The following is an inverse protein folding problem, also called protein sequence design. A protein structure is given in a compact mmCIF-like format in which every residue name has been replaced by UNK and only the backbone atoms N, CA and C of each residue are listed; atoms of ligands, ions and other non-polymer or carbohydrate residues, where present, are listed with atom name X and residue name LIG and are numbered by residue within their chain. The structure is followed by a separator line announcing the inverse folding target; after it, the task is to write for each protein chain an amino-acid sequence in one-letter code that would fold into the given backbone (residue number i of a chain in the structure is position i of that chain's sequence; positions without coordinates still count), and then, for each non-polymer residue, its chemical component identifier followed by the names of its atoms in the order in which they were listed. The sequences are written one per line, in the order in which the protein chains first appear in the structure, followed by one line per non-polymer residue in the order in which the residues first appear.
data_IF_348640271847
#
_entry.id   IF_348640271847
#
_cell.length_a   1.000
_cell.length_b   1.000
_cell.length_c   1.000
_cell.angle_alpha   90.00
_cell.angle_beta   90.00
_cell.angle_gamma   90.00
#
_symmetry.space_group_name_H-M   'P 1'
#
loop_
_entity.id
_entity.type
_entity.pdbx_description
1 polymer ?
#
# COMPACT_ATOMS: atom_id res chain seq x y z
N UNK A 1 28.51 25.80 30.26
CA UNK A 1 28.85 25.81 29.05
C UNK A 1 27.85 24.23 28.56
N UNK A 2 26.73 24.75 27.89
CA UNK A 2 25.72 24.20 27.51
C UNK A 2 25.84 24.05 25.86
N UNK A 3 26.03 22.56 25.68
CA UNK A 3 25.65 22.46 24.13
C UNK A 3 24.69 21.87 23.51
N UNK A 4 24.33 22.50 22.79
CA UNK A 4 23.27 22.40 21.73
C UNK A 4 24.05 21.25 20.83
N UNK A 5 23.43 20.45 20.72
CA UNK A 5 23.61 19.53 19.47
C UNK A 5 22.99 19.72 18.65
N UNK A 6 23.22 20.21 17.30
CA UNK A 6 22.62 20.44 16.53
C UNK A 6 22.13 19.41 15.35
N UNK A 7 20.68 19.11 15.30
CA UNK A 7 20.24 17.74 13.91
C UNK A 7 20.17 18.07 12.56
N UNK A 8 21.68 17.93 12.95
CA UNK A 8 22.24 18.90 10.92
C UNK A 8 23.37 17.88 10.70
N UNK A 9 23.67 16.25 10.92
CA UNK A 9 24.82 15.97 10.61
C UNK A 9 23.66 14.18 10.95
N UNK A 10 23.09 13.86 10.76
CA UNK A 10 22.31 12.80 10.81
C UNK A 10 21.70 12.98 9.71
N UNK A 11 21.59 11.86 8.85
CA UNK A 11 20.81 11.83 7.82
C UNK A 11 19.07 10.93 8.01
N UNK A 12 17.90 11.59 7.26
CA UNK A 12 16.78 11.44 8.07
C UNK A 12 16.03 10.33 7.30
N UNK A 13 17.16 9.40 7.10
CA UNK A 13 16.74 7.64 7.12
C UNK A 13 16.94 7.60 8.52
N UNK A 14 15.63 6.40 8.10
CA UNK A 14 15.20 5.36 9.16
C UNK A 14 16.35 3.94 9.03
N UNK A 15 17.28 3.83 9.84
CA UNK A 15 18.20 2.68 9.49
C UNK A 15 17.86 1.30 9.67
N UNK A 16 16.49 1.10 10.30
CA UNK A 16 16.05 -0.32 9.67
C UNK A 16 14.07 0.74 9.90
N UNK A 17 13.76 0.59 8.55
CA UNK A 17 12.44 1.20 8.12
C UNK A 17 11.29 0.13 8.73
N UNK A 18 10.21 0.74 8.88
CA UNK A 18 9.00 -0.47 9.47
C UNK A 18 8.60 -1.67 8.25
N UNK A 19 8.50 -2.61 9.09
CA UNK A 19 8.74 -3.72 7.92
C UNK A 19 10.08 -4.80 7.70
N UNK A 20 10.80 -3.71 7.70
CA UNK A 20 12.28 -4.28 7.18
C UNK A 20 12.73 -6.04 8.11
N UNK A 21 12.68 -6.93 7.21
CA UNK A 21 13.29 -7.79 7.45
C UNK A 21 14.18 -9.24 6.95
N UNK A 22 15.18 -9.19 7.09
CA UNK A 22 16.41 -10.21 6.12
C UNK A 22 15.97 -11.50 5.98
N UNK A 23 15.92 -12.26 5.34
CA UNK A 23 15.42 -13.84 4.65
C UNK A 23 16.71 -13.97 4.65
N UNK A 24 17.30 -15.51 5.02
CA UNK A 24 18.01 -16.19 3.98
C UNK A 24 18.45 -16.26 2.78
N UNK A 25 16.95 -15.60 1.66
CA UNK A 25 17.23 -15.94 0.87
C UNK A 25 16.47 -14.13 -0.06
N UNK A 26 16.83 -14.33 -0.81
CA UNK A 26 16.29 -13.26 -1.96
C UNK A 26 15.06 -13.43 -2.60
N UNK A 27 14.28 -12.30 -2.73
CA UNK A 27 13.04 -12.42 -3.24
C UNK A 27 12.40 -10.77 -4.61
N UNK A 28 11.89 -11.33 -5.60
CA UNK A 28 11.92 -10.22 -6.47
C UNK A 28 10.32 -10.38 -7.82
N UNK A 29 9.90 -9.54 -7.68
CA UNK A 29 8.50 -9.75 -7.22
C UNK A 29 8.08 -8.75 -8.34
N UNK A 30 6.31 -8.50 -9.16
CA UNK A 30 5.76 -7.88 -10.22
C UNK A 30 4.82 -8.07 -10.20
N UNK A 31 3.62 -7.16 -10.33
CA UNK A 31 2.33 -6.95 -10.66
C UNK A 31 1.36 -7.57 -11.29
N UNK A 32 0.30 -8.53 -11.81
CA UNK A 32 -0.01 -8.76 -12.59
C UNK A 32 -1.44 -7.88 -13.10
N UNK A 33 -2.70 -8.01 -11.42
CA UNK A 33 -3.70 -7.33 -12.09
C UNK A 33 -4.01 -6.89 -10.63
N UNK A 34 -5.36 -5.55 -10.94
CA UNK A 34 -5.69 -4.99 -9.73
C UNK A 34 -7.14 -4.85 -9.99
N UNK A 35 -8.46 -5.01 -9.39
CA UNK A 35 -9.50 -5.38 -10.11
C UNK A 35 -10.43 -5.17 -8.91
N UNK A 36 -12.06 -4.94 -8.82
CA UNK A 36 -12.95 -4.62 -8.03
C UNK A 36 -14.23 -5.37 -8.17
N UNK A 37 -14.47 -6.00 -7.26
CA UNK A 37 -15.81 -7.53 -7.53
C UNK A 37 -17.42 -6.99 -7.94
N UNK A 38 -17.12 -5.35 -8.39
CA UNK A 38 -18.39 -4.99 -8.73
C UNK A 38 -18.77 -4.53 -10.42
N UNK A 39 -19.49 -5.90 -10.40
CA UNK A 39 -20.02 -6.06 -11.80
C UNK A 39 -20.66 -4.99 -12.86
N UNK A 40 -20.52 -4.28 -13.73
CA UNK A 40 -20.89 -3.20 -14.88
C UNK A 40 -20.18 -1.81 -14.22
N UNK A 41 -19.61 -2.16 -13.46
CA UNK A 41 -18.50 -0.22 -13.55
C UNK A 41 -17.30 -0.23 -14.61
N UNK A 42 -17.27 0.88 -14.87
CA UNK A 42 -16.18 1.20 -15.38
C UNK A 42 -14.65 0.66 -15.05
N UNK A 43 -13.86 0.15 -15.91
CA UNK A 43 -12.72 -0.44 -15.75
C UNK A 43 -11.43 0.67 -14.97
N UNK A 44 -11.54 0.70 -14.05
CA UNK A 44 -10.44 1.64 -13.07
C UNK A 44 -11.19 2.29 -12.17
N UNK A 45 -12.66 1.60 -11.32
CA UNK A 45 -13.46 2.50 -10.78
C UNK A 45 -13.60 1.53 -9.50
N UNK A 46 -13.47 2.05 -8.75
CA UNK A 46 -14.68 1.60 -7.42
C UNK A 46 -15.47 2.31 -6.57
N UNK A 47 -16.20 1.82 -5.32
CA UNK A 47 -17.18 2.75 -4.88
C UNK A 47 -16.83 2.16 -2.87
N UNK A 48 -18.17 2.41 -2.42
CA UNK A 48 -18.06 1.58 -0.94
C UNK A 48 -18.90 0.00 -1.17
N UNK A 49 -18.98 -0.57 -0.69
CA UNK A 49 -19.11 -1.68 -0.57
C UNK A 49 -18.82 -2.64 -1.33
N UNK A 50 -17.62 -2.28 -1.90
CA UNK A 50 -16.36 -3.19 -2.58
C UNK A 50 -15.23 -3.87 -2.03
N UNK A 51 -15.01 -4.85 -2.89
CA UNK A 51 -13.69 -5.46 -2.32
C UNK A 51 -12.99 -5.00 -3.40
N UNK A 52 -11.53 -5.17 -3.02
CA UNK A 52 -10.75 -4.73 -4.22
C UNK A 52 -9.78 -6.08 -3.59
N UNK A 53 -9.54 -6.43 -5.20
CA UNK A 53 -8.44 -7.74 -5.42
C UNK A 53 -7.39 -7.33 -6.15
N UNK A 54 -6.42 -6.97 -5.41
CA UNK A 54 -5.22 -7.14 -5.77
C UNK A 54 -4.33 -8.45 -6.33
N UNK A 55 -3.81 -8.96 -7.48
CA UNK A 55 -2.70 -10.43 -7.67
C UNK A 55 -1.72 -9.38 -8.33
N UNK A 56 -0.60 -9.93 -7.25
CA UNK A 56 0.72 -8.97 -7.05
C UNK A 56 2.09 -9.93 -7.00
N UNK A 57 2.79 -8.81 -7.45
CA UNK A 57 3.98 -8.48 -6.83
C UNK A 57 5.01 -7.59 -6.34
N UNK A 58 5.89 -7.28 -5.22
CA UNK A 58 6.66 -5.84 -4.53
C UNK A 58 7.30 -5.54 -4.56
N UNK A 59 8.03 -4.02 -4.63
CA UNK A 59 9.20 -3.49 -3.31
C UNK A 59 9.53 -1.83 -3.07
N UNK A 60 8.74 -1.14 -2.91
CA UNK A 60 7.99 0.29 -2.25
C UNK A 60 8.48 1.90 -2.77
N UNK A 61 7.77 2.86 -1.99
CA UNK A 61 8.73 3.97 -2.01
C UNK A 61 7.44 5.08 -1.71
N UNK A 62 7.93 5.73 -0.18
CA UNK A 62 6.90 7.09 0.79
C UNK A 62 5.77 7.10 0.86
N UNK A 63 5.02 7.63 1.95
CA UNK A 63 3.95 8.07 2.24
C UNK A 63 2.62 7.02 1.70
N UNK A 64 2.63 5.99 2.43
CA UNK A 64 1.71 4.75 2.54
C UNK A 64 0.95 4.33 3.78
N UNK A 65 -0.22 4.21 3.36
CA UNK A 65 -0.72 2.86 4.66
C UNK A 65 -0.47 1.98 4.29
N UNK A 66 -0.21 0.85 5.07
CA UNK A 66 -0.30 -0.54 5.13
C UNK A 66 -1.68 -0.98 5.39
N UNK A 67 -2.19 -1.03 4.00
CA UNK A 67 -3.84 -1.85 4.07
C UNK A 67 -4.13 -3.10 3.93
N UNK A 68 -3.29 -4.03 3.11
CA UNK A 68 -3.30 -5.06 3.46
C UNK A 68 -1.31 -6.08 3.29
N UNK A 69 -1.83 -7.26 3.34
CA UNK A 69 -0.13 -8.00 3.56
C UNK A 69 -0.82 -9.36 3.90
N UNK A 70 -0.10 -10.54 3.43
CA UNK A 70 -0.25 -11.76 3.74
C UNK A 70 1.25 -12.30 3.89
N UNK A 71 1.59 -12.91 4.97
CA UNK A 71 2.81 -13.89 4.61
C UNK A 71 2.59 -15.36 4.23
N UNK A 72 3.63 -15.26 3.10
CA UNK A 72 3.83 -16.78 2.12
C UNK A 72 5.40 -17.49 2.45
N UNK A 73 5.00 -18.42 2.37
CA UNK A 73 6.31 -19.56 2.61
C UNK A 73 6.37 -19.76 0.66
N UNK A 74 7.65 -19.98 0.67
CA UNK A 74 7.88 -20.01 -0.69
C UNK A 74 9.09 -21.03 -1.13
N UNK A 75 9.41 -22.04 -1.96
CA UNK A 75 10.48 -23.39 -1.62
C UNK A 75 11.30 -22.44 -2.58
N UNK A 76 12.75 -22.94 -2.93
CA UNK A 76 13.97 -23.06 -3.63
C UNK A 76 13.27 -22.97 -5.02
N UNK A 77 12.90 -21.87 -5.68
CA UNK A 77 12.82 -21.81 -7.26
C UNK A 77 11.11 -21.86 -7.55
N UNK A 78 10.43 -21.80 -6.47
CA UNK A 78 9.06 -21.82 -6.53
C UNK A 78 8.23 -20.03 -7.08
N UNK A 79 7.02 -20.03 -7.46
CA UNK A 79 6.68 -18.85 -7.96
C UNK A 79 4.84 -19.05 -7.56
N UNK A 80 4.68 -18.26 -6.59
CA UNK A 80 3.02 -18.03 -6.27
C UNK A 80 2.70 -17.04 -6.12
N UNK A 81 1.04 -16.93 -7.11
CA UNK A 81 0.80 -15.47 -7.36
C UNK A 81 -0.25 -15.64 -5.62
N UNK A 82 -0.47 -14.77 -5.31
CA UNK A 82 -1.27 -14.31 -4.40
C UNK A 82 -2.10 -13.32 -4.58
N UNK A 83 -3.45 -13.14 -4.50
CA UNK A 83 -4.53 -11.91 -4.02
C UNK A 83 -4.59 -11.41 -2.90
N UNK A 84 -4.16 -10.36 -2.69
CA UNK A 84 -4.51 -9.25 -1.24
C UNK A 84 -5.71 -9.00 -1.94
N UNK A 85 -6.86 -8.79 -0.92
CA UNK A 85 -7.78 -8.40 -0.43
C UNK A 85 -7.78 -7.08 0.20
N UNK A 86 -8.82 -6.15 0.29
CA UNK A 86 -9.01 -5.22 0.35
C UNK A 86 -10.57 -4.92 0.55
N UNK A 87 -11.18 -5.04 1.75
CA UNK A 87 -12.88 -3.82 2.51
C UNK A 87 -12.31 -2.45 2.54
N UNK A 88 -12.79 -2.13 1.30
CA UNK A 88 -13.20 -0.43 1.12
C UNK A 88 -13.35 0.45 2.30
N UNK A 89 -14.89 0.18 3.01
CA UNK A 89 -15.23 0.39 3.77
C UNK A 89 -14.92 0.74 5.37
N UNK A 90 -13.36 -0.37 5.30
CA UNK A 90 -12.98 -0.59 6.58
C UNK A 90 -11.44 0.22 6.47
N UNK A 91 -10.39 0.38 5.14
CA UNK A 91 -9.40 1.15 5.65
C UNK A 91 -9.55 1.90 4.62
N UNK A 92 -10.11 2.34 3.76
CA UNK A 92 -9.69 3.97 3.12
C UNK A 92 -10.37 4.94 3.81
N UNK A 93 -12.09 5.24 4.24
CA UNK A 93 -12.69 6.26 5.07
C UNK A 93 -11.61 7.16 5.69
N UNK A 94 -10.92 7.95 5.71
CA UNK A 94 -10.47 8.98 6.62
C UNK A 94 -11.83 10.21 7.31
N UNK A 95 -10.65 10.67 8.48
CA UNK A 95 -11.74 11.25 9.29
C UNK A 95 -11.47 13.19 8.84
N UNK A 96 -12.09 13.48 8.34
CA UNK A 96 -12.00 14.76 7.45
C UNK A 96 -12.67 15.90 8.33
N UNK A 97 -12.23 17.12 8.27
CA UNK A 97 -12.29 18.41 9.21
C UNK A 97 -13.82 18.58 10.12
N UNK A 98 -14.48 18.24 9.72
CA UNK A 98 -16.15 18.15 10.83
C UNK A 98 -15.93 16.81 11.52
N UNK A 99 -14.94 15.88 12.12
CA UNK A 99 -14.84 14.73 12.64
C UNK A 99 -15.66 13.28 11.81
N UNK A 100 -16.23 13.69 10.45
CA UNK A 100 -17.26 12.41 10.03
C UNK A 100 -16.23 11.89 9.22
N UNK A 101 -16.92 10.00 8.97
CA UNK A 101 -15.39 9.09 8.57
C UNK A 101 -16.18 9.32 6.71
N UNK A 102 -15.44 9.51 6.00
CA UNK A 102 -15.54 9.45 4.70
C UNK A 102 -14.74 9.02 3.54
N UNK A 103 -15.06 8.57 2.53
CA UNK A 103 -14.68 7.86 1.60
C UNK A 103 -14.40 8.96 0.25
N UNK A 104 -13.33 9.76 0.28
CA UNK A 104 -13.52 11.00 -0.59
C UNK A 104 -13.17 10.71 -2.21
N UNK A 105 -14.16 11.31 -2.74
CA UNK A 105 -13.83 11.09 -4.23
C UNK A 105 -12.28 11.68 -5.01
N UNK A 106 -11.80 10.46 -5.69
CA UNK A 106 -10.41 10.90 -6.01
C UNK A 106 -9.77 9.65 -6.54
N UNK A 107 -8.42 10.04 -6.77
CA UNK A 107 -7.50 8.53 -7.17
C UNK A 107 -6.40 7.93 -5.95
N UNK A 108 -7.15 6.64 -5.83
CA UNK A 108 -6.18 6.30 -4.74
C UNK A 108 -5.21 5.12 -5.79
N UNK A 109 -3.99 5.36 -5.00
CA UNK A 109 -2.36 5.26 -5.51
C UNK A 109 -2.28 3.72 -4.65
N UNK A 110 -2.27 2.62 -5.01
CA UNK A 110 -2.06 1.32 -4.75
C UNK A 110 -0.21 1.24 -5.21
N UNK A 111 0.14 1.11 -3.67
CA UNK A 111 1.57 0.89 -4.54
C UNK A 111 2.43 -0.83 -3.11
N UNK A 112 3.20 -0.93 -3.64
CA UNK A 112 3.70 -2.31 -3.21
C UNK A 112 4.94 -2.57 -2.99
N UNK A 113 5.52 -2.68 -1.61
CA UNK A 113 6.25 -2.95 -0.71
C UNK A 113 7.33 -3.58 -0.07
N UNK A 114 8.53 -4.06 -0.82
CA UNK A 114 9.25 -5.14 0.33
C UNK A 114 9.51 -5.10 1.91
N UNK A 115 9.53 -2.97 2.18
CA UNK A 115 9.14 -2.39 3.42
C UNK A 115 8.41 -1.46 3.27
N UNK A 116 8.76 -0.31 4.33
CA UNK A 116 7.62 0.80 4.68
C UNK A 116 8.33 2.28 4.53
N UNK A 117 10.27 2.01 4.10
CA UNK A 117 11.34 3.17 3.88
C UNK A 117 10.69 4.31 2.81
N UNK A 118 10.94 5.44 2.62
CA UNK A 118 10.73 6.51 1.71
C UNK A 118 11.65 6.05 0.13
N UNK A 119 13.07 5.37 0.54
CA UNK A 119 13.77 5.40 -0.73
C UNK A 119 14.30 3.69 -1.21
N UNK A 120 13.21 2.90 -0.74
CA UNK A 120 12.98 1.40 -1.50
C UNK A 120 12.87 1.34 -2.44
N UNK A 121 12.55 0.85 -3.82
CA UNK A 121 11.78 1.18 -4.93
C UNK A 121 10.89 0.29 -5.85
N UNK A 122 9.89 1.09 -6.40
CA UNK A 122 8.76 0.84 -6.69
C UNK A 122 8.83 -0.50 -8.04
N UNK A 123 8.69 -2.15 -7.67
CA UNK A 123 8.04 -2.50 -9.00
C UNK A 123 6.51 -2.87 -9.00
N UNK A 124 5.55 -2.18 -8.12
CA UNK A 124 4.38 -2.28 -8.60
C UNK A 124 3.32 -0.92 -7.75
N UNK A 125 2.84 -0.40 -8.99
CA UNK A 125 2.05 0.70 -8.84
C UNK A 125 1.16 0.81 -9.60
N UNK A 126 -0.71 0.85 -9.10
CA UNK A 126 -1.62 1.16 -9.55
C UNK A 126 -2.43 1.93 -9.47
N UNK A 127 -3.49 2.62 -9.97
CA UNK A 127 -4.36 4.11 -9.49
C UNK A 127 -5.66 3.68 -9.95
N UNK A 128 -6.74 3.47 -8.58
CA UNK A 128 -8.39 3.52 -8.84
C UNK A 128 -9.16 4.57 -8.19
N UNK A 129 -10.14 4.88 -9.42
CA UNK A 129 -10.48 6.28 -9.24
C UNK A 129 -11.94 5.95 -8.24
N UNK A 130 -12.11 6.94 -7.35
CA UNK A 130 -13.59 6.67 -6.54
C UNK A 130 -14.18 7.71 -7.07
N UNK A 131 -15.54 7.56 -8.04
CA UNK A 131 -16.24 8.44 -8.92
C UNK A 131 -17.05 9.60 -7.79
N UNK A 132 -17.38 8.78 -6.77
CA UNK A 132 -17.91 9.96 -5.29
C UNK A 132 -17.91 9.69 -4.27
N UNK A 133 -17.44 10.45 -3.29
CA UNK A 133 -17.61 10.63 -2.26
C UNK A 133 -18.49 9.68 -1.33
N UNK A 134 -18.19 9.19 -0.01
CA UNK A 134 -19.40 8.61 0.51
C UNK A 134 -19.15 8.83 1.81
N UNK A 135 -19.88 9.16 2.30
CA UNK A 135 -19.75 9.31 4.18
C UNK A 135 -20.87 8.48 5.01
N UNK A 136 -20.23 8.07 6.29
CA UNK A 136 -20.50 6.77 6.86
C UNK A 136 -21.33 7.60 8.04
#
# INVERSE_FOLDING_TARGET
MHFWVDMFTADDEFQYPFGYGLSYTAFSQSLESAESTAEGRKKGTFSHGDTISFSLSITNTANKQLVAFNRLYVEASETITNDLELEVDRYLPLVNREYDRVLEAGDYVFLLSDDGSLDSPVLAKTALGVETSHKY
#
